data_IF_592793455398
#
_entry.id   IF_592793455398
#
_cell.length_a   1.000
_cell.length_b   1.000
_cell.length_c   1.000
_cell.angle_alpha   90.00
_cell.angle_beta   90.00
_cell.angle_gamma   90.00
#
_symmetry.space_group_name_H-M   'P 1'
#
loop_
_entity.id
_entity.type
_entity.pdbx_description
1 polymer ?
#
# COMPACT_ATOMS: atom_id res chain seq x y z
N UNK A 1 8.52 11.76 19.65
CA UNK A 1 8.04 12.06 19.56
C UNK A 1 7.09 11.77 19.76
N UNK A 2 7.07 11.62 19.39
CA UNK A 2 5.98 11.06 19.72
C UNK A 2 5.89 10.50 18.80
N UNK A 3 6.72 9.50 19.05
CA UNK A 3 6.17 9.77 18.08
C UNK A 3 4.75 9.94 18.45
N UNK A 4 4.47 11.28 18.14
CA UNK A 4 3.01 11.59 17.72
C UNK A 4 2.61 10.71 16.89
N UNK A 5 3.33 11.27 15.68
CA UNK A 5 3.11 10.61 14.72
C UNK A 5 2.68 9.51 14.54
N UNK A 6 3.51 8.14 14.71
CA UNK A 6 2.96 7.07 15.09
C UNK A 6 1.55 6.88 15.66
N UNK A 7 1.57 7.47 16.64
CA UNK A 7 0.17 7.23 17.28
C UNK A 7 -0.90 7.67 16.62
N UNK A 8 -0.91 8.62 15.97
CA UNK A 8 -2.27 9.25 15.58
C UNK A 8 -2.25 8.66 14.05
N UNK A 9 -1.55 7.93 13.80
CA UNK A 9 -1.32 6.73 12.30
C UNK A 9 -1.53 5.47 12.53
N UNK A 10 -1.62 5.01 14.25
CA UNK A 10 -1.84 3.19 14.53
C UNK A 10 -2.53 2.77 14.08
N UNK A 11 -2.99 1.49 13.57
CA UNK A 11 -3.80 0.51 13.32
C UNK A 11 -4.31 0.29 13.62
N UNK A 12 -6.13 -0.54 13.73
CA UNK A 12 -6.59 -0.42 14.50
C UNK A 12 -6.14 -1.57 15.33
N UNK A 13 -6.13 -2.11 17.07
CA UNK A 13 -5.72 -2.35 17.87
C UNK A 13 -4.66 -1.92 18.45
N UNK A 14 -4.49 -0.72 17.74
CA UNK A 14 -2.79 -0.18 18.29
C UNK A 14 -1.90 -1.24 17.94
N UNK A 15 -2.17 -1.86 16.91
CA UNK A 15 -1.02 -2.74 16.28
C UNK A 15 -0.82 -2.30 14.86
N UNK A 16 0.18 -1.83 14.50
CA UNK A 16 0.91 -1.25 13.37
C UNK A 16 1.88 -0.96 13.42
N UNK A 17 2.91 -1.04 12.13
CA UNK A 17 4.29 -1.50 11.40
C UNK A 17 4.96 0.26 12.47
N UNK A 18 6.07 -0.14 12.03
CA UNK A 18 6.99 1.42 12.26
C UNK A 18 7.12 2.02 10.82
N UNK A 19 6.64 1.70 10.02
CA UNK A 19 6.79 2.61 9.25
C UNK A 19 5.32 3.76 8.40
N UNK A 20 4.68 3.78 9.93
CA UNK A 20 3.61 4.77 9.42
C UNK A 20 4.04 6.04 8.75
N UNK A 21 5.38 6.96 9.61
CA UNK A 21 5.80 7.83 8.71
C UNK A 21 5.60 8.01 7.77
N UNK A 22 6.03 7.07 6.92
CA UNK A 22 5.91 6.94 5.32
C UNK A 22 4.64 7.01 4.51
N UNK A 23 3.44 7.18 5.13
CA UNK A 23 2.29 7.54 4.71
C UNK A 23 1.88 8.84 4.16
N UNK A 24 1.64 9.18 3.40
CA UNK A 24 1.69 10.87 2.66
C UNK A 24 0.11 11.14 1.84
N UNK A 25 -0.21 9.27 1.18
CA UNK A 25 -1.34 9.63 0.42
C UNK A 25 -2.21 8.05 1.08
N UNK A 26 -3.86 8.30 1.63
CA UNK A 26 -4.44 7.79 2.35
C UNK A 26 -6.13 7.26 1.25
N UNK A 27 -6.24 8.36 0.54
CA UNK A 27 -7.36 8.31 -0.39
C UNK A 27 -7.12 7.92 -1.69
N UNK A 28 -7.83 7.24 -2.09
CA UNK A 28 -7.39 6.09 -3.28
C UNK A 28 -7.74 7.42 -4.70
N UNK A 29 -7.57 7.38 -6.10
CA UNK A 29 -8.17 8.52 -7.26
C UNK A 29 -9.29 7.88 -7.41
N UNK A 30 -9.69 8.80 -8.29
CA UNK A 30 -11.29 8.59 -8.59
C UNK A 30 -11.33 7.49 -9.35
N UNK A 31 -10.90 7.37 -10.12
CA UNK A 31 -10.35 6.08 -11.32
C UNK A 31 -9.05 5.54 -11.14
N UNK A 32 -8.69 4.26 -11.21
CA UNK A 32 -7.66 3.49 -11.79
C UNK A 32 -7.98 2.53 -12.72
N UNK A 33 -6.89 2.73 -13.57
CA UNK A 33 -7.02 2.19 -14.94
C UNK A 33 -6.61 0.32 -14.93
N UNK A 34 -5.79 0.28 -13.61
CA UNK A 34 -5.05 -0.91 -13.53
C UNK A 34 -3.12 -0.88 -12.68
N UNK A 35 -2.93 -2.16 -12.53
CA UNK A 35 -1.55 -1.84 -12.27
C UNK A 35 -0.47 -1.16 -13.61
N UNK A 36 0.09 0.00 -13.11
CA UNK A 36 0.37 0.50 -13.96
C UNK A 36 1.92 -0.19 -14.24
N UNK A 37 2.50 -0.88 -14.09
CA UNK A 37 3.55 -1.40 -14.60
C UNK A 37 3.00 -2.84 -15.47
N UNK A 38 1.90 -3.50 -15.12
CA UNK A 38 1.24 -4.55 -15.78
C UNK A 38 0.66 -3.78 -17.03
N UNK A 39 0.38 -2.72 -16.92
CA UNK A 39 -0.39 -2.01 -17.92
C UNK A 39 0.75 -1.68 -19.40
N UNK A 40 2.19 -1.22 -18.51
CA UNK A 40 3.16 -0.87 -19.80
C UNK A 40 3.37 -1.77 -20.28
N UNK A 41 3.63 -3.33 -19.66
CA UNK A 41 4.34 -4.50 -19.93
C UNK A 41 3.26 -5.50 -20.61
N UNK A 42 1.85 -5.47 -20.71
CA UNK A 42 1.08 -5.89 -20.91
C UNK A 42 1.07 -7.34 -20.01
N UNK A 43 1.01 -7.09 -18.95
CA UNK A 43 0.90 -7.92 -17.53
C UNK A 43 -0.53 -8.21 -17.50
N UNK A 44 -0.88 -9.28 -16.52
CA UNK A 44 -1.91 -9.22 -15.37
C UNK A 44 -1.84 -9.28 -14.35
N UNK A 45 -3.53 -8.47 -14.14
CA UNK A 45 -3.23 -8.36 -12.31
C UNK A 45 -4.60 -9.32 -11.83
N UNK A 46 -4.55 -9.26 -10.25
CA UNK A 46 -5.54 -9.91 -9.63
C UNK A 46 -6.14 -8.99 -8.82
N UNK A 47 -5.41 -8.38 -7.79
CA UNK A 47 -6.42 -6.89 -7.29
C UNK A 47 -4.83 -6.04 -7.37
N UNK A 48 -5.21 -4.56 -7.06
CA UNK A 48 -4.75 -3.92 -7.20
C UNK A 48 -4.21 -2.94 -5.58
N UNK A 49 -3.17 -2.25 -5.66
CA UNK A 49 -3.11 -1.77 -4.23
C UNK A 49 -1.90 -0.63 -4.67
N UNK A 50 -1.99 0.43 -4.10
CA UNK A 50 -2.02 2.23 -4.34
C UNK A 50 -0.68 2.03 -2.77
N UNK A 51 0.44 2.40 -3.33
CA UNK A 51 1.80 2.80 -3.03
C UNK A 51 1.20 4.07 -1.48
N UNK A 52 1.17 4.33 -0.43
CA UNK A 52 0.96 5.30 0.70
C UNK A 52 1.89 6.31 0.57
N UNK A 53 3.07 5.84 -0.09
CA UNK A 53 4.12 7.04 0.24
C UNK A 53 3.87 8.04 -1.28
N UNK A 54 3.59 7.45 -2.22
CA UNK A 54 3.60 8.07 -3.51
C UNK A 54 2.50 7.90 -4.31
N UNK A 55 1.60 7.12 -4.16
CA UNK A 55 0.48 6.55 -4.83
C UNK A 55 0.49 5.84 -6.20
N UNK A 56 1.49 5.33 -6.19
CA UNK A 56 1.52 4.53 -7.52
C UNK A 56 1.16 2.84 -7.47
N UNK A 57 0.02 2.57 -8.34
CA UNK A 57 -0.49 1.61 -8.09
C UNK A 57 0.00 0.27 -8.68
N UNK A 58 0.03 -0.54 -7.87
CA UNK A 58 0.98 -1.72 -8.58
C UNK A 58 -0.38 -3.03 -8.35
N UNK A 59 0.00 -4.32 -8.66
CA UNK A 59 -0.89 -5.59 -8.20
C UNK A 59 -0.23 -6.37 -6.94
N UNK A 60 -0.87 -7.03 -6.50
CA UNK A 60 -1.32 -7.59 -4.96
C UNK A 60 -0.09 -9.46 -5.35
N UNK A 61 0.16 -9.50 -4.81
CA UNK A 61 1.31 -10.91 -4.28
C UNK A 61 0.81 -11.70 -5.13
N UNK A 62 -0.75 -11.79 -5.17
CA UNK A 62 -1.15 -13.27 -5.80
C UNK A 62 -1.16 -12.90 -7.23
N UNK A 63 -1.11 -11.69 -7.85
CA UNK A 63 -0.89 -11.56 -9.26
C UNK A 63 1.17 -12.09 -9.54
N UNK A 64 1.04 -12.24 -11.31
CA UNK A 64 2.07 -13.05 -11.44
C UNK A 64 3.29 -12.30 -11.25
N UNK A 65 3.10 -11.05 -11.37
CA UNK A 65 3.98 -9.94 -11.27
C UNK A 65 4.81 -9.25 -9.91
N UNK A 66 3.59 -9.09 -8.89
CA UNK A 66 3.82 -8.59 -7.59
C UNK A 66 4.35 -7.47 -7.64
N UNK A 67 3.50 -6.54 -8.74
CA UNK A 67 4.62 -5.23 -9.07
C UNK A 67 4.32 -3.76 -7.72
N UNK A 68 3.35 -4.40 -6.97
CA UNK A 68 3.24 -3.91 -5.33
C UNK A 68 4.66 -3.74 -4.46
N UNK A 69 4.39 -5.40 -4.69
CA UNK A 69 6.01 -5.55 -3.34
C UNK A 69 7.06 -5.11 -3.76
N UNK A 70 7.46 -5.03 -5.35
CA UNK A 70 8.68 -4.81 -6.16
C UNK A 70 9.09 -3.38 -5.86
N UNK A 71 7.80 -2.35 -6.03
CA UNK A 71 7.58 -1.44 -5.61
C UNK A 71 8.09 -0.86 -4.47
N UNK A 72 7.29 -1.78 -3.25
CA UNK A 72 7.92 -1.12 -1.64
C UNK A 72 9.42 -1.42 -1.81
N UNK A 73 10.09 -2.84 -2.23
CA UNK A 73 11.64 -3.03 -1.83
C UNK A 73 12.21 -2.34 -2.65
N UNK A 74 11.89 -1.68 -4.22
CA UNK A 74 12.98 -0.63 -5.05
C UNK A 74 13.14 0.59 -4.23
N UNK A 75 11.70 1.16 -3.63
CA UNK A 75 11.81 2.49 -3.72
C UNK A 75 11.81 2.60 -2.17
N UNK A 76 12.15 1.69 -1.23
CA UNK A 76 11.84 1.87 0.50
C UNK A 76 10.55 2.50 0.62
N UNK A 77 9.51 1.96 -0.30
CA UNK A 77 7.99 2.65 0.33
C UNK A 77 7.31 1.55 1.24
N UNK A 78 7.61 1.29 2.47
CA UNK A 78 6.90 0.24 3.08
C UNK A 78 5.69 -0.18 2.66
N UNK A 79 4.29 0.72 2.84
CA UNK A 79 2.84 0.59 3.22
C UNK A 79 2.20 0.91 1.69
N UNK A 80 1.63 -0.24 1.35
CA UNK A 80 0.60 -0.31 0.45
C UNK A 80 -1.02 -0.36 1.09
N UNK A 81 -1.79 0.52 0.38
CA UNK A 81 -2.87 0.06 0.96
C UNK A 81 -4.25 -0.63 -0.53
N UNK A 82 -4.98 -1.71 0.30
CA UNK A 82 -6.03 -1.82 -0.98
C UNK A 82 -6.53 -1.06 -1.96
N UNK A 83 -6.53 -0.86 -3.58
CA UNK A 83 -7.34 0.02 -4.06
C UNK A 83 -8.46 -0.86 -4.21
N UNK A 84 -8.76 -1.86 -4.31
CA UNK A 84 -10.07 -2.48 -4.06
C UNK A 84 -11.17 -1.86 -3.89
N UNK A 85 -12.64 -1.81 -4.64
CA UNK A 85 -13.55 -1.50 -3.56
C UNK A 85 -14.12 -1.67 -2.47
N UNK A 86 -14.52 -1.15 -1.50
CA UNK A 86 -15.30 -1.77 -0.66
C UNK A 86 -13.61 -2.29 0.60
N UNK A 87 -12.97 -2.13 0.34
CA UNK A 87 -11.68 -2.20 1.15
C UNK A 87 -11.15 -1.24 1.52
N UNK A 88 -10.57 -1.03 2.77
CA UNK A 88 -9.70 -0.36 3.32
C UNK A 88 -8.79 -0.27 4.25
N UNK A 89 -7.94 -1.74 4.18
CA UNK A 89 -6.69 -2.31 4.84
C UNK A 89 -5.54 -2.11 3.96
N UNK A 90 -4.53 -1.58 4.92
CA UNK A 90 -3.34 -1.39 4.52
C UNK A 90 -2.37 -2.92 4.81
N UNK A 91 -1.41 -2.70 4.31
CA UNK A 91 0.09 -3.68 4.72
C UNK A 91 1.33 -3.09 4.45
N UNK A 92 1.97 -3.78 5.93
CA UNK A 92 3.55 -2.97 5.46
C UNK A 92 4.44 -4.36 4.58
N UNK A 93 4.39 -4.02 3.84
CA UNK A 93 5.87 -4.75 3.43
C UNK A 93 6.69 -5.67 4.44
N UNK A 94 7.10 -4.58 4.76
CA UNK A 94 8.78 -4.56 5.72
C UNK A 94 8.05 -5.42 7.08
N UNK A 95 7.39 -4.97 8.11
CA UNK A 95 6.78 -5.63 9.39
C UNK A 95 5.61 -6.89 9.27
N UNK A 96 5.31 -6.66 7.68
CA UNK A 96 4.21 -7.79 7.36
C UNK A 96 3.25 -7.54 8.31
N UNK A 97 2.71 -6.43 8.49
CA UNK A 97 1.72 -6.82 9.10
C UNK A 97 0.22 -5.55 8.50
N UNK A 98 -0.81 -6.09 8.68
CA UNK A 98 -1.94 -5.54 7.99
C UNK A 98 -2.63 -4.64 9.49
N UNK A 99 -3.37 -3.33 8.38
CA UNK A 99 -4.16 -2.27 9.77
C UNK A 99 -4.88 -1.35 8.75
N UNK A 100 -5.46 -0.63 9.72
CA UNK A 100 -6.34 0.16 8.93
C UNK A 100 -5.76 1.64 9.42
N UNK A 101 -5.88 2.78 8.27
CA UNK A 101 -5.61 4.03 8.96
C UNK A 101 -7.02 4.68 10.01
N UNK A 102 -6.47 5.25 10.54
CA UNK A 102 -8.07 5.77 11.06
C UNK A 102 -7.82 6.74 12.18
#
# INVERSE_FOLDING_TARGET
>A
MDAPGAARKRGVNGVACSHLDQIEIVDLPESIAGCEDCLATGGRWVHLRMCMSCGKIGCCDSSPNRHARRHAGSEGHAIARSAEPGEDWSWCFVDEVAFVVG
#
